data_IF_961234967803
#
_entry.id   IF_961234967803
#
_cell.length_a   1.000
_cell.length_b   1.000
_cell.length_c   1.000
_cell.angle_alpha   90.00
_cell.angle_beta   90.00
_cell.angle_gamma   90.00
#
_symmetry.space_group_name_H-M   'P 1'
#
loop_
_entity.id
_entity.type
_entity.pdbx_description
1 polymer ?
#
# COMPACT_ATOMS: atom_id res chain seq x y z
N UNK A 1 -4.43 16.03 10.74
CA UNK A 1 -4.25 15.87 9.70
C UNK A 1 -5.78 16.57 9.30
N UNK A 2 -5.70 17.73 8.40
CA UNK A 2 -6.73 18.40 8.01
C UNK A 2 -7.62 17.36 6.97
N UNK A 3 -8.90 17.50 7.02
CA UNK A 3 -9.82 16.57 6.09
C UNK A 3 -9.94 17.48 5.07
N UNK A 4 -8.82 17.29 4.25
CA UNK A 4 -8.83 17.79 2.56
C UNK A 4 -9.33 17.21 1.91
N UNK A 5 -10.37 17.28 1.45
CA UNK A 5 -11.11 16.50 0.40
C UNK A 5 -10.50 16.84 -0.96
N UNK A 6 -10.30 15.29 -1.97
CA UNK A 6 -9.37 15.59 -3.38
C UNK A 6 -11.01 14.63 -4.28
N UNK A 7 -11.15 15.42 -5.37
CA UNK A 7 -12.31 15.00 -6.13
C UNK A 7 -11.35 14.11 -7.37
N UNK A 8 -11.86 12.93 -7.20
CA UNK A 8 -11.53 11.84 -7.95
C UNK A 8 -12.42 11.33 -9.01
N UNK A 9 -11.88 11.67 -10.54
CA UNK A 9 -13.34 11.45 -11.30
C UNK A 9 -12.83 10.37 -12.12
N UNK A 10 -13.47 9.16 -12.59
CA UNK A 10 -12.82 7.83 -13.32
C UNK A 10 -13.70 7.83 -14.53
N UNK A 11 -12.81 7.87 -15.91
CA UNK A 11 -12.72 8.48 -17.12
C UNK A 11 -12.47 6.90 -17.76
N UNK A 12 -13.14 5.50 -17.26
CA UNK A 12 -12.96 4.15 -17.74
C UNK A 12 -14.52 3.96 -18.24
N UNK A 13 -14.62 2.98 -19.12
CA UNK A 13 -15.70 2.41 -19.69
C UNK A 13 -16.63 2.29 -18.81
N UNK A 14 -16.69 1.92 -17.54
CA UNK A 14 -17.61 2.04 -16.14
C UNK A 14 -17.66 2.64 -15.27
N UNK A 15 -16.95 3.97 -15.72
CA UNK A 15 -17.07 5.39 -14.84
C UNK A 15 -17.22 4.57 -13.46
N UNK A 16 -16.19 4.04 -13.17
CA UNK A 16 -15.71 3.52 -11.94
C UNK A 16 -16.48 2.89 -11.32
N UNK A 17 -17.65 2.28 -11.67
CA UNK A 17 -18.50 1.33 -11.07
C UNK A 17 -17.65 -0.16 -10.38
N UNK A 18 -16.68 -0.22 -11.06
CA UNK A 18 -15.74 -1.53 -10.63
C UNK A 18 -15.24 -1.32 -8.79
N UNK A 19 -14.81 0.03 -8.41
CA UNK A 19 -14.24 0.34 -7.56
C UNK A 19 -15.47 0.69 -6.45
N UNK A 20 -16.76 1.41 -6.98
CA UNK A 20 -17.72 2.03 -6.24
C UNK A 20 -18.73 1.05 -5.44
N UNK A 21 -18.39 -0.80 -6.25
CA UNK A 21 -18.99 -1.39 -5.58
C UNK A 21 -18.04 -2.67 -4.81
N UNK A 22 -16.93 -2.16 -4.67
CA UNK A 22 -15.89 -2.77 -3.81
C UNK A 22 -16.15 -2.29 -1.88
N UNK A 23 -16.59 -3.25 -1.29
CA UNK A 23 -17.24 -3.31 -0.06
C UNK A 23 -15.78 -2.25 0.90
N UNK A 24 -14.54 -2.13 0.51
CA UNK A 24 -13.63 -1.75 1.12
C UNK A 24 -13.74 0.32 0.67
N UNK A 25 -14.39 0.31 -0.21
CA UNK A 25 -14.54 1.93 -0.99
C UNK A 25 -15.72 2.69 0.65
N UNK A 26 -14.97 3.05 1.73
CA UNK A 26 -15.54 3.59 2.58
C UNK A 26 -14.35 4.09 3.66
N UNK A 27 -15.07 5.50 4.35
CA UNK A 27 -14.19 6.01 5.33
C UNK A 27 -13.31 5.20 6.59
N UNK A 28 -12.00 5.18 6.61
CA UNK A 28 -11.46 5.13 7.36
C UNK A 28 -10.04 3.73 6.42
N UNK A 29 -10.31 3.60 4.98
CA UNK A 29 -9.42 2.91 4.19
C UNK A 29 -9.11 3.44 2.92
N UNK A 30 -8.09 2.78 2.47
CA UNK A 30 -6.90 3.58 1.82
C UNK A 30 -6.99 3.36 0.17
N UNK A 31 -7.53 4.52 -0.81
CA UNK A 31 -7.28 4.21 -2.29
C UNK A 31 -6.23 4.66 -2.09
N UNK A 32 -5.20 3.48 -3.07
CA UNK A 32 -3.83 4.25 -3.74
C UNK A 32 -3.86 4.33 -5.18
N UNK A 33 -3.01 5.73 -5.45
CA UNK A 33 -3.20 5.76 -7.54
C UNK A 33 -1.72 5.96 -7.46
N UNK A 34 -1.46 5.20 -8.36
CA UNK A 34 -0.17 5.11 -8.89
C UNK A 34 0.18 6.30 -10.01
N UNK A 35 1.16 7.02 -10.24
CA UNK A 35 1.25 7.96 -11.33
C UNK A 35 -0.02 8.70 -11.86
N UNK A 36 -0.41 9.33 -10.73
CA UNK A 36 -1.80 9.94 -11.06
C UNK A 36 -1.38 11.33 -11.38
N UNK A 37 -2.31 11.87 -12.21
CA UNK A 37 -2.29 13.22 -13.09
C UNK A 37 -3.56 13.99 -12.46
N UNK A 38 -3.35 15.46 -11.86
CA UNK A 38 -4.00 15.97 -11.83
C UNK A 38 -4.90 16.89 -12.94
N UNK A 39 -5.96 17.39 -12.72
CA UNK A 39 -6.75 17.97 -13.71
C UNK A 39 -7.43 18.98 -13.14
N UNK A 40 -8.04 19.94 -13.96
CA UNK A 40 -8.76 21.06 -14.03
C UNK A 40 -9.79 21.17 -14.34
N UNK A 41 -10.88 21.01 -14.50
CA UNK A 41 -12.25 20.64 -14.78
C UNK A 41 -13.31 21.94 -15.13
N UNK A 42 -14.17 21.53 -15.97
CA UNK A 42 -15.10 22.80 -16.30
C UNK A 42 -15.49 23.32 -15.76
N UNK A 43 -15.79 22.75 -14.66
CA UNK A 43 -16.78 23.43 -13.35
C UNK A 43 -15.65 24.14 -12.32
N UNK A 44 -14.58 24.36 -12.59
CA UNK A 44 -13.63 25.12 -11.77
C UNK A 44 -12.84 24.38 -10.67
N UNK A 45 -13.63 22.96 -10.55
CA UNK A 45 -13.06 21.81 -9.62
C UNK A 45 -11.50 21.39 -10.36
N UNK A 46 -10.73 21.07 -8.87
CA UNK A 46 -9.22 20.73 -9.30
C UNK A 46 -9.32 19.18 -8.71
N UNK A 47 -9.23 17.55 -9.41
CA UNK A 47 -8.98 16.43 -8.99
C UNK A 47 -8.40 15.78 -9.94
N UNK A 48 -8.25 14.43 -9.26
CA UNK A 48 -6.85 13.15 -9.84
C UNK A 48 -8.56 12.70 -11.19
N UNK A 49 -7.77 12.73 -12.49
CA UNK A 49 -8.44 12.37 -13.58
C UNK A 49 -8.19 11.11 -13.64
N UNK A 50 -9.10 10.12 -13.71
CA UNK A 50 -8.52 8.67 -13.92
C UNK A 50 -8.31 7.95 -14.98
N UNK A 51 -7.94 7.60 -15.80
CA UNK A 51 -8.03 7.01 -17.51
C UNK A 51 -8.27 5.59 -17.26
N UNK A 52 -8.85 5.24 -18.92
CA UNK A 52 -9.10 3.36 -18.34
C UNK A 52 -7.86 2.71 -18.68
N UNK A 53 -6.68 3.09 -18.87
CA UNK A 53 -5.42 2.95 -18.57
C UNK A 53 -4.70 2.87 -17.61
N UNK A 54 -5.00 3.59 -16.72
CA UNK A 54 -4.99 3.30 -14.94
C UNK A 54 -5.19 2.38 -14.18
N UNK A 55 -6.86 2.04 -14.96
CA UNK A 55 -7.50 1.02 -13.97
C UNK A 55 -6.75 -0.29 -15.00
N UNK A 56 -7.26 0.07 -16.07
CA UNK A 56 -6.43 -1.80 -16.51
C UNK A 56 -4.95 -2.23 -16.32
N UNK A 57 -4.14 -1.01 -16.36
CA UNK A 57 -3.17 -1.65 -15.88
C UNK A 57 -2.82 -1.66 -13.92
N UNK A 58 -3.93 -1.45 -13.26
CA UNK A 58 -3.80 -1.99 -11.99
C UNK A 58 -3.58 -0.93 -11.00
N UNK A 59 -3.06 0.62 -11.99
CA UNK A 59 -2.12 1.76 -11.49
C UNK A 59 -3.38 2.45 -10.14
N UNK A 60 -4.39 1.78 -9.73
CA UNK A 60 -5.68 2.31 -9.01
C UNK A 60 -6.05 1.08 -7.97
N UNK A 61 -5.98 1.22 -6.31
CA UNK A 61 -6.11 -0.06 -5.28
C UNK A 61 -6.72 0.54 -4.27
N UNK A 62 -7.93 -0.15 -3.88
CA UNK A 62 -8.31 -0.22 -2.99
C UNK A 62 -7.70 -1.27 -1.59
N UNK A 63 -6.72 -0.53 -0.81
CA UNK A 63 -6.63 -1.15 0.49
C UNK A 63 -7.28 -1.07 1.73
N UNK A 64 -7.91 -2.01 2.22
CA UNK A 64 -8.91 -2.35 3.23
C UNK A 64 -7.70 -1.73 4.93
N UNK A 65 -7.53 -1.10 4.54
CA UNK A 65 -6.67 -0.39 5.94
C UNK A 65 -6.63 0.94 5.90
N UNK A 66 -5.94 1.53 7.05
CA UNK A 66 -6.39 2.93 7.18
C UNK A 66 -4.91 3.20 6.83
N UNK A 67 -4.50 4.67 6.22
CA UNK A 67 -3.72 5.23 6.11
C UNK A 67 -2.65 4.89 6.68
N UNK A 68 -2.16 5.17 7.98
CA UNK A 68 -1.21 4.89 9.34
C UNK A 68 -0.95 3.31 9.19
N UNK A 69 -1.74 2.71 9.07
CA UNK A 69 -1.60 0.94 8.74
C UNK A 69 -0.41 0.70 7.52
N UNK A 70 -0.91 1.44 6.34
CA UNK A 70 -0.12 1.74 5.09
C UNK A 70 1.34 2.43 5.38
N UNK A 71 1.76 3.47 5.98
CA UNK A 71 2.56 3.57 6.76
C UNK A 71 3.32 3.11 7.66
N UNK A 72 2.75 2.20 8.60
CA UNK A 72 3.53 1.47 9.45
C UNK A 72 4.00 0.26 8.67
N UNK A 73 3.18 -0.37 7.77
CA UNK A 73 4.33 -1.50 7.10
C UNK A 73 4.86 -1.01 6.04
N UNK A 74 4.56 0.20 5.72
CA UNK A 74 6.02 0.75 4.04
C UNK A 74 7.09 0.95 5.20
N UNK A 75 7.18 1.50 6.63
CA UNK A 75 8.07 1.59 7.53
C UNK A 75 9.41 0.59 7.69
N UNK A 76 8.35 -0.64 8.13
CA UNK A 76 8.34 -1.69 8.66
C UNK A 76 8.91 -2.73 7.09
N UNK A 77 8.70 -2.23 6.12
CA UNK A 77 9.59 -2.96 4.81
C UNK A 77 11.00 -2.66 4.50
N UNK A 78 11.06 -1.50 4.75
CA UNK A 78 12.28 -0.58 4.35
C UNK A 78 13.08 -1.09 5.97
N UNK A 79 13.12 -1.45 6.88
CA UNK A 79 13.91 -1.60 8.40
C UNK A 79 14.55 -2.57 8.00
N UNK A 80 15.79 -2.71 8.84
CA UNK A 80 16.46 -3.57 8.63
C UNK A 80 16.46 -4.65 10.04
N UNK A 81 16.72 -6.08 9.46
CA UNK A 81 16.22 -6.76 10.27
C UNK A 81 17.27 -7.69 10.33
N UNK A 82 17.50 -7.27 11.83
CA UNK A 82 18.91 -8.01 12.64
C UNK A 82 18.84 -8.66 13.64
N UNK A 83 17.19 -8.31 14.11
CA UNK A 83 16.86 -9.18 15.64
C UNK A 83 15.17 -9.96 15.26
N UNK A 84 15.53 -11.09 16.25
CA UNK A 84 14.17 -11.05 16.18
C UNK A 84 13.19 -9.89 16.43
N UNK A 85 12.25 -10.25 15.97
CA UNK A 85 10.96 -9.19 16.32
C UNK A 85 10.24 -9.49 17.15
N UNK A 86 9.78 -10.72 18.06
CA UNK A 86 9.46 -10.80 19.16
C UNK A 86 10.38 -10.79 20.16
N UNK A 87 11.36 -11.44 20.38
CA UNK A 87 12.35 -11.06 21.64
C UNK A 87 13.69 -10.16 21.35
N UNK A 88 13.45 -9.86 20.58
CA UNK A 88 14.60 -8.75 20.38
C UNK A 88 16.35 -9.40 20.44
N UNK A 89 16.74 -10.85 20.16
CA UNK A 89 17.60 -11.47 19.90
C UNK A 89 18.46 -10.75 18.84
N UNK A 90 19.32 -10.46 18.71
CA UNK A 90 20.53 -10.37 17.52
C UNK A 90 22.03 -11.23 17.51
N UNK A 91 22.54 -11.24 16.03
CA UNK A 91 23.30 -12.50 16.20
C UNK A 91 22.77 -13.80 16.37
N UNK A 92 21.48 -14.03 15.78
CA UNK A 92 20.80 -15.39 16.08
C UNK A 92 20.60 -15.64 14.44
N UNK A 93 20.25 -16.70 14.11
CA UNK A 93 19.55 -17.11 12.79
C UNK A 93 18.45 -16.70 13.04
N UNK A 94 17.54 -15.85 11.69
CA UNK A 94 16.44 -15.45 11.94
C UNK A 94 15.94 -16.33 10.10
N UNK A 95 14.57 -16.71 10.79
CA UNK A 95 13.56 -17.11 9.81
C UNK A 95 12.15 -15.97 9.52
N UNK A 96 11.98 -16.05 8.67
CA UNK A 96 11.16 -14.51 7.85
C UNK A 96 9.79 -15.67 7.77
N UNK A 97 8.79 -14.70 8.44
CA UNK A 97 7.16 -15.40 8.05
C UNK A 97 6.68 -15.82 6.70
N UNK A 98 6.80 -16.91 6.32
CA UNK A 98 6.11 -17.46 5.84
C UNK A 98 5.24 -16.60 4.64
N UNK A 99 4.67 -16.12 5.25
CA UNK A 99 3.06 -15.73 4.76
C UNK A 99 3.64 -14.34 4.19
N UNK A 100 4.16 -12.87 4.88
CA UNK A 100 4.25 -11.92 4.73
C UNK A 100 5.91 -11.36 4.21
N UNK A 101 6.64 -12.37 4.42
CA UNK A 101 8.17 -12.82 4.03
C UNK A 101 9.01 -11.19 5.07
N UNK A 102 8.58 -10.42 5.42
CA UNK A 102 8.69 -9.20 5.74
C UNK A 102 9.52 -8.72 7.71
N UNK A 103 8.71 -9.87 8.48
CA UNK A 103 8.62 -10.00 9.55
C UNK A 103 10.07 -11.27 10.21
N UNK A 104 10.93 -11.05 10.96
CA UNK A 104 11.88 -12.06 10.91
C UNK A 104 11.47 -12.35 12.80
N UNK A 105 11.67 -13.81 12.87
CA UNK A 105 12.04 -14.75 14.31
C UNK A 105 13.14 -15.42 14.29
N UNK A 106 13.25 -15.77 15.47
CA UNK A 106 14.54 -16.42 15.72
C UNK A 106 14.45 -17.82 15.54
N UNK A 107 13.14 -17.88 15.67
CA UNK A 107 12.23 -19.33 15.87
C UNK A 107 10.78 -19.75 15.93
N UNK A 108 10.15 -20.78 15.36
CA UNK A 108 8.46 -20.32 15.81
C UNK A 108 7.96 -20.50 16.93
N UNK A 109 8.56 -20.63 18.28
CA UNK A 109 7.87 -19.76 19.61
C UNK A 109 7.79 -18.22 19.34
N UNK A 110 8.72 -17.63 19.14
CA UNK A 110 8.80 -16.67 18.83
C UNK A 110 7.85 -15.70 17.71
N UNK A 111 7.61 -16.54 16.89
CA UNK A 111 6.59 -15.99 15.87
C UNK A 111 5.13 -16.48 16.16
N UNK A 112 5.44 -17.49 16.95
CA UNK A 112 3.90 -18.02 17.55
C UNK A 112 3.26 -17.02 18.90
N UNK A 113 4.41 -16.62 19.66
CA UNK A 113 4.76 -15.60 20.80
C UNK A 113 3.75 -14.16 20.13
N UNK A 114 4.35 -13.56 18.81
CA UNK A 114 4.12 -12.57 18.03
C UNK A 114 2.50 -12.43 17.28
N UNK A 115 1.89 -14.00 17.27
CA UNK A 115 1.03 -13.89 16.20
C UNK A 115 -0.19 -12.70 16.60
N UNK A 116 -0.92 -12.62 17.99
CA UNK A 116 -1.96 -11.81 17.98
C UNK A 116 -1.40 -10.43 17.46
N UNK A 117 -0.70 -10.08 17.59
CA UNK A 117 -0.25 -8.27 16.99
C UNK A 117 0.79 -8.64 15.93
N UNK A 118 1.15 -9.46 15.35
CA UNK A 118 1.81 -9.69 13.86
C UNK A 118 0.79 -9.74 13.45
N UNK A 119 -0.59 -10.44 13.19
CA UNK A 119 -1.73 -11.03 12.44
C UNK A 119 -2.24 -9.51 11.79
N UNK A 120 -2.60 -8.81 12.43
CA UNK A 120 -2.91 -6.97 12.19
C UNK A 120 -2.53 -6.61 11.02
N UNK A 121 -1.24 -6.88 11.11
CA UNK A 121 -0.08 -6.34 9.63
C UNK A 121 -0.02 -7.19 9.03
N UNK A 122 0.19 -8.22 8.97
CA UNK A 122 0.59 -9.39 8.68
C UNK A 122 0.14 -9.56 6.95
N UNK A 123 -1.13 -9.34 6.77
CA UNK A 123 -1.79 -9.06 5.47
C UNK A 123 -1.67 -7.62 4.85
N UNK A 124 -1.49 -7.15 5.52
CA UNK A 124 -1.36 -5.51 4.97
C UNK A 124 0.07 -5.73 4.31
N UNK A 125 1.43 -5.89 4.71
CA UNK A 125 2.64 -6.94 4.18
C UNK A 125 2.00 -7.18 3.10
N UNK A 126 1.23 -8.42 2.65
CA UNK A 126 0.91 -8.89 1.52
C UNK A 126 0.71 -7.86 0.57
N UNK A 127 -0.29 -7.33 1.17
CA UNK A 127 -1.30 -6.01 0.58
C UNK A 127 -0.64 -5.09 -0.29
N UNK A 128 0.63 -4.66 0.06
CA UNK A 128 1.38 -3.54 -0.62
C UNK A 128 2.31 -4.28 -1.15
N UNK A 129 2.73 -5.34 -1.81
CA UNK A 129 3.73 -5.74 -2.26
C UNK A 129 4.02 -5.59 -3.39
N UNK A 130 2.81 -5.13 -4.29
CA UNK A 130 2.12 -4.76 -5.20
C UNK A 130 3.01 -2.89 -5.76
N UNK A 131 3.42 -2.53 -4.73
CA UNK A 131 3.80 -1.13 -4.91
C UNK A 131 5.13 -1.45 -4.22
N UNK A 132 5.71 -2.36 -3.60
CA UNK A 132 6.89 -1.97 -3.04
C UNK A 132 8.17 -2.76 -3.83
N UNK A 133 7.45 -4.07 -4.58
CA UNK A 133 8.36 -4.76 -5.85
C UNK A 133 8.54 -4.18 -6.48
N UNK A 134 7.77 -2.68 -7.01
CA UNK A 134 8.09 -2.33 -8.52
C UNK A 134 9.50 -1.51 -8.04
N UNK A 135 10.25 -1.58 -9.46
CA UNK A 135 11.50 -1.10 -9.50
C UNK A 135 11.18 0.24 -10.00
N UNK A 136 11.47 1.31 -9.04
CA UNK A 136 10.82 2.74 -8.94
C UNK A 136 12.10 3.77 -9.85
N UNK A 137 13.09 2.79 -9.99
CA UNK A 137 14.07 3.74 -10.74
C UNK A 137 13.55 3.75 -11.74
N UNK A 138 13.17 3.01 -12.54
CA UNK A 138 12.74 2.66 -14.23
C UNK A 138 11.72 3.64 -14.58
N UNK A 139 11.11 4.16 -13.08
CA UNK A 139 9.66 4.63 -13.60
C UNK A 139 9.78 6.29 -13.44
N UNK A 140 10.81 6.55 -13.23
CA UNK A 140 11.41 7.92 -13.31
C UNK A 140 11.99 8.45 -14.27
N UNK A 141 12.88 7.52 -14.99
CA UNK A 141 13.81 8.32 -16.18
C UNK A 141 12.84 8.45 -16.94
N UNK A 142 11.92 8.62 -17.62
CA UNK A 142 11.31 8.45 -18.71
C UNK A 142 10.55 10.16 -19.22
N UNK A 143 9.84 10.20 -17.80
CA UNK A 143 8.62 11.06 -17.30
C UNK A 143 8.80 12.28 -16.73
N UNK A 144 10.60 12.61 -16.26
CA UNK A 144 10.67 13.87 -15.75
C UNK A 144 11.95 14.58 -16.78
N UNK A 145 11.20 15.24 -17.38
CA UNK A 145 12.19 16.28 -17.83
C UNK A 145 11.65 17.96 -17.09
N UNK A 146 12.45 18.21 -16.49
CA UNK A 146 12.22 19.73 -15.75
C UNK A 146 12.28 20.92 -17.24
#
# INVERSE_FOLDING_TARGET
>A
MNNEQLLIAFYDNKRGETFAKNPDLKPGRTMAFLYPKFHYFFDGQTGLRIEQSAVQEGRVKILPYTMDTILKVNDKIWEEKDRCQKCQKEGVELNRCARCKSAVYCGKDCQTADWNEHKKLCKAFTEVKWFTDKNWVSASVKNFRF
#
